data_IF_529742550990
#
_entry.id   IF_529742550990
#
_cell.length_a   1.000
_cell.length_b   1.000
_cell.length_c   1.000
_cell.angle_alpha   90.00
_cell.angle_beta   90.00
_cell.angle_gamma   90.00
#
_symmetry.space_group_name_H-M   'P 1'
#
loop_
_entity.id
_entity.type
_entity.pdbx_description
1 polymer ?
#
# COMPACT_ATOMS: atom_id res chain seq x y z
N UNK A 1 42.03 -5.85 45.63
CA UNK A 1 42.37 -4.25 45.03
C UNK A 1 42.68 -3.83 43.65
N UNK A 2 42.01 -3.63 43.02
CA UNK A 2 42.04 -1.85 42.68
C UNK A 2 43.53 -1.63 41.27
N UNK A 3 43.43 -0.76 40.11
CA UNK A 3 42.23 0.02 39.98
C UNK A 3 42.40 -0.16 38.36
N UNK A 4 41.16 -0.07 37.18
CA UNK A 4 41.46 1.07 36.27
C UNK A 4 42.68 1.60 35.69
N UNK A 5 42.91 1.00 34.23
CA UNK A 5 43.17 1.74 33.07
C UNK A 5 43.76 1.73 32.32
N UNK A 6 44.00 1.33 30.92
CA UNK A 6 43.68 2.45 30.35
C UNK A 6 42.50 1.97 28.47
N UNK A 7 41.13 2.35 28.95
CA UNK A 7 40.71 2.35 27.61
C UNK A 7 41.10 4.04 27.02
N UNK A 8 41.92 2.93 25.69
CA UNK A 8 42.39 3.77 24.23
C UNK A 8 41.76 3.26 23.07
N UNK A 9 40.75 3.60 22.02
CA UNK A 9 40.91 3.43 20.65
C UNK A 9 41.27 2.07 20.11
N UNK A 10 40.43 1.23 19.46
CA UNK A 10 40.91 0.43 18.16
C UNK A 10 39.30 0.38 17.46
N UNK A 11 38.74 1.49 16.88
CA UNK A 11 37.67 1.83 16.04
C UNK A 11 38.44 2.04 14.55
N UNK A 12 38.57 0.61 13.90
CA UNK A 12 38.88 0.71 12.59
C UNK A 12 37.57 -0.08 11.96
N UNK A 13 36.78 0.88 11.64
CA UNK A 13 35.52 0.37 10.78
C UNK A 13 36.13 0.38 8.75
N UNK A 14 35.95 -0.58 8.46
CA UNK A 14 36.15 -1.07 7.10
C UNK A 14 34.96 -0.24 6.60
N UNK A 15 35.70 1.16 6.18
CA UNK A 15 34.58 1.86 5.42
C UNK A 15 34.66 1.25 3.28
N UNK A 16 34.19 0.60 3.23
CA UNK A 16 34.24 -0.31 1.93
C UNK A 16 32.96 1.00 0.79
N UNK A 17 33.41 2.05 0.49
CA UNK A 17 32.23 2.81 -0.50
C UNK A 17 32.50 2.54 -1.45
N UNK A 18 31.20 0.96 -1.80
CA UNK A 18 30.56 0.57 -2.40
C UNK A 18 29.77 2.10 -3.30
N UNK A 19 30.31 2.74 -4.38
CA UNK A 19 29.68 3.90 -5.03
C UNK A 19 29.05 2.99 -6.33
N UNK A 20 27.78 2.35 -6.00
CA UNK A 20 27.38 1.78 -7.04
C UNK A 20 26.21 2.03 -7.26
N UNK A 21 25.70 2.48 -8.43
CA UNK A 21 24.24 2.56 -8.87
C UNK A 21 23.19 2.71 -8.33
N UNK A 22 22.67 3.51 -7.27
CA UNK A 22 20.95 3.43 -6.93
C UNK A 22 20.97 4.91 -8.18
N UNK A 23 20.56 4.49 -9.10
CA UNK A 23 20.16 6.00 -10.23
C UNK A 23 19.40 5.00 -11.22
N UNK A 24 18.45 4.63 -11.34
CA UNK A 24 17.96 3.56 -12.26
C UNK A 24 16.43 3.29 -11.94
N UNK A 25 15.36 4.62 -11.22
CA UNK A 25 13.93 4.51 -11.72
C UNK A 25 13.43 5.60 -11.40
N UNK A 26 13.92 6.75 -11.25
CA UNK A 26 13.64 8.13 -11.16
C UNK A 26 12.93 9.01 -12.39
N UNK A 27 13.79 8.39 -13.82
CA UNK A 27 13.94 8.97 -14.57
C UNK A 27 13.22 8.44 -16.10
N UNK A 28 12.17 8.27 -15.45
CA UNK A 28 11.22 7.49 -16.93
C UNK A 28 9.90 7.82 -16.50
N UNK A 29 9.40 8.51 -16.22
CA UNK A 29 8.39 9.40 -15.83
C UNK A 29 7.95 10.47 -16.85
N UNK A 30 8.12 10.41 -17.93
CA UNK A 30 8.36 11.54 -19.09
C UNK A 30 7.05 12.06 -18.85
N UNK A 31 6.33 12.99 -18.64
CA UNK A 31 5.66 14.21 -19.06
C UNK A 31 4.28 13.23 -19.65
N UNK A 32 3.90 12.31 -18.97
CA UNK A 32 2.53 12.10 -19.09
C UNK A 32 1.50 12.21 -18.40
N UNK A 33 0.33 12.92 -18.45
CA UNK A 33 -1.21 13.06 -17.77
C UNK A 33 -1.16 12.07 -17.17
N UNK A 34 -1.47 11.91 -15.79
CA UNK A 34 -1.51 11.02 -14.88
C UNK A 34 -3.51 10.82 -15.31
N UNK A 35 -3.29 9.51 -15.11
CA UNK A 35 -4.81 8.75 -15.50
C UNK A 35 -5.67 9.26 -14.07
N UNK A 36 -7.06 9.96 -14.69
CA UNK A 36 -7.76 10.42 -13.26
C UNK A 36 -9.20 9.80 -13.37
N UNK A 37 -9.55 9.14 -12.68
CA UNK A 37 -11.14 8.45 -12.27
C UNK A 37 -11.85 8.78 -11.08
N UNK A 38 -13.18 8.93 -12.11
CA UNK A 38 -14.16 9.74 -11.38
C UNK A 38 -14.52 8.84 -10.10
N UNK A 39 -13.66 8.64 -8.96
CA UNK A 39 -14.63 7.96 -8.07
C UNK A 39 -15.39 8.72 -7.00
N UNK A 40 -16.46 7.76 -6.06
CA UNK A 40 -17.36 8.41 -5.66
C UNK A 40 -17.41 7.51 -4.34
N UNK A 41 -18.22 7.97 -3.27
CA UNK A 41 -18.87 7.15 -1.84
C UNK A 41 -19.68 5.87 -2.83
N UNK A 42 -19.07 4.66 -2.42
CA UNK A 42 -20.17 3.63 -2.29
C UNK A 42 -19.98 3.33 -4.05
N UNK A 43 -19.11 4.03 -4.67
CA UNK A 43 -18.85 3.01 -5.94
C UNK A 43 -19.02 1.74 -6.17
N UNK A 44 -20.39 1.10 -7.13
CA UNK A 44 -20.09 -0.04 -7.45
C UNK A 44 -19.02 -0.72 -8.54
N UNK A 45 -18.66 -1.61 -8.05
CA UNK A 45 -17.63 -2.36 -8.93
C UNK A 45 -17.68 -2.10 -9.85
N UNK A 46 -18.43 -2.64 -10.99
CA UNK A 46 -19.07 -2.45 -12.52
C UNK A 46 -18.80 -1.36 -13.04
N UNK A 47 -19.18 0.04 -11.99
CA UNK A 47 -18.93 1.42 -12.74
C UNK A 47 -17.54 1.62 -12.69
N UNK A 48 -16.71 1.39 -11.37
CA UNK A 48 -14.99 1.38 -12.04
C UNK A 48 -14.73 0.48 -12.57
N UNK A 49 -14.91 -0.34 -12.83
CA UNK A 49 -14.22 -1.63 -14.04
C UNK A 49 -14.78 -0.88 -15.15
N UNK A 50 -15.78 -0.53 -15.24
CA UNK A 50 -15.57 0.25 -16.97
C UNK A 50 -15.08 1.87 -16.81
N UNK A 51 -14.92 2.52 -16.21
CA UNK A 51 -13.79 3.29 -16.32
C UNK A 51 -12.43 2.92 -16.70
N UNK A 52 -11.96 2.07 -15.84
CA UNK A 52 -10.45 1.58 -16.00
C UNK A 52 -10.68 0.68 -17.39
N UNK A 53 -11.42 0.48 -17.67
CA UNK A 53 -11.62 -0.25 -19.47
C UNK A 53 -11.16 0.51 -20.59
N UNK A 54 -12.35 1.91 -20.44
CA UNK A 54 -12.33 2.87 -20.97
C UNK A 54 -10.79 3.38 -21.00
N UNK A 55 -10.11 3.38 -20.06
CA UNK A 55 -8.82 4.06 -19.80
C UNK A 55 -7.62 2.63 -20.24
N UNK A 56 -8.33 1.98 -21.31
CA UNK A 56 -7.70 0.85 -21.30
C UNK A 56 -6.82 0.12 -20.39
N UNK A 57 -6.75 0.14 -19.36
CA UNK A 57 -5.80 -0.42 -17.99
C UNK A 57 -6.20 -1.78 -17.69
N UNK A 58 -7.16 -2.62 -17.87
CA UNK A 58 -7.84 -3.84 -17.44
C UNK A 58 -8.43 -4.27 -18.85
N UNK A 59 -7.70 -5.77 -19.02
CA UNK A 59 -9.01 -6.03 -20.07
C UNK A 59 -10.43 -6.28 -19.93
N UNK A 60 -11.02 -6.81 -20.73
CA UNK A 60 -12.57 -6.98 -21.38
C UNK A 60 -13.20 -8.29 -20.18
N UNK A 61 -14.22 -8.54 -20.01
CA UNK A 61 -14.69 -9.80 -18.52
C UNK A 61 -13.90 -10.07 -17.33
N UNK A 62 -14.04 -11.11 -16.55
CA UNK A 62 -13.94 -11.23 -15.40
C UNK A 62 -15.10 -11.06 -14.21
N UNK A 63 -15.12 -11.11 -13.06
CA UNK A 63 -15.80 -10.82 -12.28
C UNK A 63 -15.85 -10.49 -11.10
N UNK A 64 -16.80 -9.89 -10.15
CA UNK A 64 -16.62 -9.44 -8.87
C UNK A 64 -16.79 -10.93 -8.26
N UNK A 65 -15.38 -11.13 -7.16
CA UNK A 65 -15.37 -12.57 -6.73
C UNK A 65 -14.87 -12.36 -5.34
N UNK A 66 -14.47 -10.94 -4.62
CA UNK A 66 -14.53 -10.57 -3.21
C UNK A 66 -15.89 -9.19 -3.23
N UNK A 67 -16.56 -9.02 -2.22
CA UNK A 67 -17.43 -8.51 -1.49
C UNK A 67 -17.53 -8.32 -0.25
N UNK A 68 -17.19 -7.17 1.23
CA UNK A 68 -16.70 -6.96 2.35
C UNK A 68 -17.65 -5.67 2.25
N UNK A 69 -18.71 -5.45 2.82
CA UNK A 69 -19.30 -4.11 3.48
C UNK A 69 -18.13 -3.13 3.67
N UNK A 70 -18.06 -4.42 5.23
CA UNK A 70 -17.35 -3.38 6.03
C UNK A 70 -16.04 -4.66 7.07
N UNK A 71 -14.93 -3.97 6.52
CA UNK A 71 -14.34 -4.09 8.00
C UNK A 71 -13.38 -3.21 8.58
N UNK A 72 -13.18 -3.74 10.13
CA UNK A 72 -12.45 -3.04 11.61
C UNK A 72 -11.24 -3.67 11.71
N UNK A 73 -10.32 -2.64 11.37
CA UNK A 73 -8.95 -3.33 12.46
C UNK A 73 -8.92 -2.33 13.85
N UNK A 74 -8.77 -3.08 14.93
CA UNK A 74 -8.32 -1.85 15.98
C UNK A 74 -7.42 -2.93 16.92
N UNK A 75 -5.90 -2.46 17.16
CA UNK A 75 -4.82 -2.72 17.64
C UNK A 75 -4.31 -1.89 18.45
N UNK A 76 -3.48 -2.66 19.87
CA UNK A 76 -3.41 -1.56 20.83
C UNK A 76 -1.36 -1.77 20.87
N UNK A 77 -1.04 -2.98 20.10
CA UNK A 77 0.26 -3.61 20.18
C UNK A 77 1.54 -2.84 18.99
N UNK A 78 2.29 -2.47 19.26
CA UNK A 78 2.85 -2.58 17.97
C UNK A 78 3.31 -3.36 16.66
N UNK A 79 3.72 -2.80 15.70
CA UNK A 79 4.03 -3.86 14.62
C UNK A 79 3.03 -4.09 13.46
N UNK A 80 3.21 -4.46 12.37
CA UNK A 80 2.80 -5.17 11.57
C UNK A 80 1.35 -5.78 11.65
N UNK A 81 0.33 -5.53 11.90
CA UNK A 81 -1.01 -6.58 11.86
C UNK A 81 -2.09 -6.28 10.70
N UNK A 82 -2.16 -7.72 10.14
CA UNK A 82 -3.07 -7.87 9.27
C UNK A 82 -4.62 -8.90 9.00
N UNK A 83 -5.38 -8.59 8.77
CA UNK A 83 -6.92 -9.87 9.04
C UNK A 83 -6.95 -10.31 8.16
N UNK A 84 -6.75 -11.41 7.64
CA UNK A 84 -7.46 -12.55 6.15
C UNK A 84 -8.81 -11.95 6.19
N UNK A 85 -9.06 -11.23 5.08
CA UNK A 85 -10.36 -11.35 4.45
C UNK A 85 -11.27 -11.91 3.38
N UNK A 86 -12.08 -12.15 2.50
CA UNK A 86 -12.41 -12.69 1.41
C UNK A 86 -12.90 -14.30 1.73
N UNK A 87 -12.93 -14.55 2.81
CA UNK A 87 -13.13 -16.58 3.11
C UNK A 87 -12.27 -17.10 2.19
N UNK A 88 -10.78 -16.88 2.53
CA UNK A 88 -10.01 -17.62 1.13
C UNK A 88 -9.64 -17.45 -0.23
N UNK A 89 -10.73 -16.52 -0.71
CA UNK A 89 -10.63 -15.89 -2.18
C UNK A 89 -9.06 -15.63 -2.43
N UNK A 90 -8.56 -15.91 -3.21
CA UNK A 90 -7.20 -16.13 -3.66
C UNK A 90 -7.01 -15.44 -5.39
N UNK A 91 -6.43 -14.85 -5.67
CA UNK A 91 -6.48 -14.02 -7.08
C UNK A 91 -5.32 -13.76 -7.62
N UNK A 92 -5.12 -14.04 -9.03
CA UNK A 92 -3.42 -13.48 -9.48
C UNK A 92 -3.54 -12.03 -10.26
N UNK A 93 -4.73 -12.41 -11.11
CA UNK A 93 -4.94 -10.46 -11.79
C UNK A 93 -6.15 -10.32 -11.26
N UNK A 94 -6.72 -8.84 -10.93
CA UNK A 94 -7.34 -8.23 -10.19
C UNK A 94 -7.34 -6.84 -9.85
N UNK A 95 -8.70 -6.27 -10.05
CA UNK A 95 -8.69 -5.25 -9.35
C UNK A 95 -9.21 -5.49 -8.25
N UNK A 96 -8.83 -4.59 -6.90
CA UNK A 96 -9.00 -4.14 -5.62
C UNK A 96 -8.95 -2.94 -5.12
N UNK A 97 -10.33 -2.15 -4.72
CA UNK A 97 -11.07 -1.22 -4.31
C UNK A 97 -11.49 -1.47 -2.58
N UNK A 98 -11.10 -0.35 -2.09
CA UNK A 98 -11.69 0.07 -0.58
C UNK A 98 -12.19 1.44 -0.46
N UNK A 99 -12.53 1.66 0.15
CA UNK A 99 -12.65 2.78 0.83
C UNK A 99 -11.84 2.80 2.41
N UNK A 100 -11.68 4.07 2.95
CA UNK A 100 -10.77 3.55 4.38
C UNK A 100 -11.13 5.36 5.25
N UNK A 101 -11.09 5.13 6.14
CA UNK A 101 -10.85 6.00 7.43
C UNK A 101 -10.10 5.48 8.25
N UNK A 102 -9.10 5.99 8.98
CA UNK A 102 -8.63 6.47 10.02
C UNK A 102 -10.02 6.76 11.62
N UNK A 103 -9.55 5.71 12.53
CA UNK A 103 -10.63 6.46 13.48
C UNK A 103 -9.54 6.59 14.70
N UNK A 104 -8.83 5.83 14.46
CA UNK A 104 -8.03 6.15 15.84
C UNK A 104 -6.24 5.92 15.12
N UNK A 105 -5.12 7.32 15.28
CA UNK A 105 -4.20 6.80 14.89
C UNK A 105 -3.01 7.88 15.66
N UNK A 106 -2.88 7.46 17.21
CA UNK A 106 -2.48 8.66 17.58
C UNK A 106 -0.91 8.87 17.37
N UNK A 107 -0.33 7.92 16.62
CA UNK A 107 1.25 8.50 16.12
C UNK A 107 1.28 9.04 14.96
N UNK A 108 2.55 9.22 14.63
CA UNK A 108 2.80 10.01 13.36
C UNK A 108 2.78 8.88 12.06
N UNK A 109 3.70 8.05 12.55
CA UNK A 109 3.66 7.00 11.61
C UNK A 109 2.86 5.56 11.24
N UNK A 110 1.76 5.59 12.52
CA UNK A 110 0.57 4.62 12.25
C UNK A 110 0.37 5.20 10.42
N UNK A 111 -0.10 3.41 10.42
CA UNK A 111 -0.99 3.17 9.02
C UNK A 111 -2.22 2.58 8.98
N UNK A 112 -2.71 3.20 7.48
CA UNK A 112 -4.05 1.66 7.50
C UNK A 112 -3.91 1.86 5.87
N UNK A 113 -3.70 0.48 5.88
CA UNK A 113 -3.89 -0.30 4.03
C UNK A 113 -4.76 -1.89 4.15
N UNK A 114 -4.24 -2.13 2.70
CA UNK A 114 -4.46 -3.49 2.81
C UNK A 114 -3.36 -4.52 1.96
N UNK A 115 -3.16 -5.66 2.73
CA UNK A 115 -1.99 -6.83 2.06
C UNK A 115 -2.80 -7.66 1.27
N UNK A 116 -2.52 -7.83 -0.43
CA UNK A 116 -2.80 -8.55 -1.18
C UNK A 116 -1.85 -9.63 -1.87
N UNK A 117 -2.12 -10.33 -2.28
CA UNK A 117 -1.44 -11.51 -3.52
C UNK A 117 -0.56 -12.44 -1.80
N UNK A 118 -1.36 -12.84 -0.69
CA UNK A 118 -0.81 -13.11 0.57
C UNK A 118 -0.51 -14.66 0.15
N UNK A 119 0.61 -15.25 -0.08
CA UNK A 119 1.28 -16.52 -0.21
C UNK A 119 1.54 -16.95 0.91
N UNK A 120 2.34 -16.16 1.76
CA UNK A 120 3.54 -16.57 2.52
C UNK A 120 3.50 -15.44 3.59
N UNK A 121 4.28 -15.45 5.35
CA UNK A 121 4.83 -14.16 5.87
C UNK A 121 6.05 -13.50 5.21
N UNK A 122 6.65 -13.87 4.05
CA UNK A 122 7.95 -13.31 3.13
C UNK A 122 7.17 -12.89 2.05
N UNK A 123 6.39 -13.32 1.57
CA UNK A 123 5.56 -13.25 0.51
C UNK A 123 4.10 -12.96 -0.15
N UNK A 124 4.15 -11.65 -0.32
CA UNK A 124 2.68 -11.00 0.06
C UNK A 124 3.09 -9.32 -0.88
N UNK A 125 2.33 -8.52 -0.88
CA UNK A 125 2.00 -7.29 -1.39
C UNK A 125 1.27 -6.20 -0.28
N UNK A 126 1.26 -4.82 -0.33
CA UNK A 126 0.77 -4.22 0.66
C UNK A 126 0.78 -2.65 -0.25
N UNK A 127 -0.85 -2.35 0.18
CA UNK A 127 -0.76 -0.54 0.43
C UNK A 127 -0.99 0.09 1.25
N UNK A 128 -0.39 1.28 2.14
CA UNK A 128 -0.56 1.83 2.73
C UNK A 128 -0.72 3.27 2.79
N UNK A 129 -1.87 3.86 3.52
CA UNK A 129 -1.38 5.28 3.79
C UNK A 129 -1.37 5.26 5.37
N UNK A 130 -0.29 6.45 5.59
CA UNK A 130 0.47 6.85 6.55
C UNK A 130 -0.31 8.00 7.73
N UNK A 131 -0.25 8.78 8.53
CA UNK A 131 -0.46 9.63 9.59
C UNK A 131 0.08 10.82 9.24
N UNK A 132 1.53 10.57 8.51
CA UNK A 132 2.75 10.91 8.36
C UNK A 132 2.71 11.90 6.44
N UNK A 133 1.47 11.35 6.16
CA UNK A 133 1.35 11.56 5.09
C UNK A 133 2.16 10.82 4.13
N UNK A 134 2.46 9.95 3.95
CA UNK A 134 3.04 8.92 2.70
C UNK A 134 1.82 7.97 2.77
N UNK A 135 2.43 7.34 0.82
CA UNK A 135 1.70 6.41 0.40
C UNK A 135 2.87 5.15 0.07
N UNK A 136 2.40 3.82 0.89
CA UNK A 136 3.60 3.17 0.39
C UNK A 136 2.87 2.37 -0.54
N UNK A 137 3.94 1.58 -0.98
CA UNK A 137 3.22 0.17 -2.27
C UNK A 137 4.62 -0.66 -2.11
N UNK A 138 4.37 -1.71 -1.36
CA UNK A 138 5.23 -2.57 -1.48
C UNK A 138 5.05 -4.56 -2.02
N UNK A 139 6.08 -5.29 -2.75
CA UNK A 139 5.74 -6.42 -3.11
C UNK A 139 6.97 -6.97 -2.59
N UNK A 140 6.98 -8.09 -1.70
CA UNK A 140 7.96 -9.08 -0.95
C UNK A 140 8.00 -9.90 -1.86
N UNK A 141 8.57 -10.49 -2.40
CA UNK A 141 8.75 -11.86 -3.13
C UNK A 141 10.24 -12.45 -2.15
N UNK A 142 10.04 -13.94 -1.35
CA UNK A 142 10.65 -14.88 -0.59
C UNK A 142 11.92 -13.39 0.13
N UNK A 143 11.03 -12.83 1.14
CA UNK A 143 11.96 -11.97 1.51
C UNK A 143 12.40 -10.83 1.05
N UNK A 144 12.62 -10.51 -0.38
CA UNK A 144 13.02 -9.49 -1.12
C UNK A 144 12.03 -8.43 -1.31
N UNK A 145 12.33 -7.20 -0.92
CA UNK A 145 11.48 -6.01 -2.01
C UNK A 145 11.74 -5.54 -3.45
N UNK A 146 10.73 -6.57 -3.97
CA UNK A 146 10.83 -6.50 -5.76
C UNK A 146 10.00 -4.96 -6.30
N UNK A 147 9.26 -4.73 -5.50
CA UNK A 147 8.74 -3.11 -5.69
C UNK A 147 8.86 -2.55 -4.33
N UNK A 148 9.20 -1.63 -4.29
CA UNK A 148 9.55 -0.37 -3.42
C UNK A 148 8.82 1.08 -3.62
N UNK A 149 7.84 1.19 -3.51
CA UNK A 149 7.19 2.74 -3.88
C UNK A 149 7.00 3.40 -2.32
N UNK A 150 7.20 4.70 -2.02
CA UNK A 150 7.62 4.87 -0.60
C UNK A 150 7.32 6.27 -0.66
N UNK A 151 6.64 7.31 -1.29
CA UNK A 151 6.55 8.63 -1.34
C UNK A 151 5.76 9.55 -0.20
N UNK A 152 6.17 10.98 0.11
CA UNK A 152 5.17 11.51 0.90
C UNK A 152 4.21 12.07 -0.11
N UNK A 153 2.79 12.48 0.45
CA UNK A 153 1.68 12.63 -0.44
C UNK A 153 2.13 14.20 -1.32
N UNK A 154 3.14 14.81 -0.42
CA UNK A 154 3.34 16.60 -0.74
C UNK A 154 3.86 16.26 -2.29
N UNK A 155 4.47 15.66 -2.43
CA UNK A 155 5.25 15.19 -3.52
C UNK A 155 4.42 14.44 -4.40
N UNK A 156 3.70 14.14 -4.59
CA UNK A 156 2.70 13.65 -5.75
C UNK A 156 1.95 14.58 -6.06
N UNK A 157 2.58 14.78 -7.79
CA UNK A 157 1.90 15.58 -8.67
C UNK A 157 -0.29 14.79 -8.67
N UNK A 158 -0.68 16.42 -8.30
CA UNK A 158 -1.90 15.76 -9.04
C UNK A 158 -3.15 15.66 -7.61
N UNK A 159 -2.25 14.66 -7.03
CA UNK A 159 -3.16 15.22 -5.32
C UNK A 159 -3.18 16.86 -4.47
N UNK A 160 -4.04 17.10 -4.16
CA UNK A 160 -3.83 18.56 -3.11
C UNK A 160 -3.59 17.88 -1.87
N UNK A 161 -2.79 17.84 -1.69
CA UNK A 161 -1.78 17.45 -0.51
C UNK A 161 -2.69 18.21 0.78
N UNK A 162 -2.94 19.67 1.05
CA UNK A 162 -3.73 20.41 1.94
C UNK A 162 -4.68 19.53 2.04
N UNK A 163 -5.41 19.04 1.43
CA UNK A 163 -7.13 18.71 1.65
C UNK A 163 -6.35 16.92 2.08
N UNK A 164 -5.25 16.71 2.42
CA UNK A 164 -5.31 15.08 2.52
C UNK A 164 -4.84 15.34 4.54
N UNK A 165 -5.87 14.40 4.91
CA UNK A 165 -5.70 13.90 6.32
C UNK A 165 -5.23 12.25 6.62
N UNK A 166 -5.22 11.79 7.28
CA UNK A 166 -5.61 10.60 7.72
C UNK A 166 -6.29 10.26 8.83
N UNK A 167 -7.45 10.51 9.03
CA UNK A 167 -8.22 10.98 10.34
C UNK A 167 -9.55 10.22 9.78
N UNK A 168 -10.89 10.17 10.79
CA UNK A 168 -11.81 9.88 11.50
C UNK A 168 -12.91 11.15 10.05
N UNK A 169 -12.76 11.99 9.67
CA UNK A 169 -13.23 12.90 9.19
C UNK A 169 -13.01 13.09 7.30
N UNK A 170 -11.70 12.58 6.94
CA UNK A 170 -11.88 12.25 5.61
C UNK A 170 -11.87 10.60 5.24
N UNK A 171 -12.83 10.62 3.92
CA UNK A 171 -12.62 9.07 3.51
C UNK A 171 -11.72 8.79 1.93
N UNK A 172 -10.43 8.30 2.23
CA UNK A 172 -9.64 8.03 1.02
C UNK A 172 -10.71 6.56 -0.26
N UNK A 173 -10.22 6.89 -1.35
CA UNK A 173 -10.40 5.74 -1.93
C UNK A 173 -9.09 4.91 -2.50
N UNK A 174 -8.64 3.78 -2.30
CA UNK A 174 -7.91 3.67 -3.27
C UNK A 174 -7.98 2.43 -3.90
N UNK A 175 -7.45 2.22 -4.94
CA UNK A 175 -8.01 1.44 -6.03
C UNK A 175 -6.54 0.71 -6.64
N UNK A 176 -6.20 -0.74 -6.69
CA UNK A 176 -5.37 -1.13 -7.18
C UNK A 176 -5.57 -1.79 -8.26
N UNK A 177 -4.75 -1.37 -9.44
CA UNK A 177 -4.77 -3.15 -10.95
C UNK A 177 -3.55 -3.53 -10.52
N UNK A 178 -3.82 -5.02 -10.51
CA UNK A 178 -2.83 -5.95 -10.45
C UNK A 178 -3.36 -6.53 -11.47
N UNK A 179 -1.92 -6.69 -13.01
CA UNK A 179 -2.46 -7.10 -14.17
C UNK A 179 -1.21 -7.94 -14.59
N UNK A 180 -1.35 -9.04 -14.83
CA UNK A 180 0.50 -9.67 -14.71
C UNK A 180 1.04 -9.09 -13.84
N UNK A 181 2.27 -8.85 -14.19
CA UNK A 181 3.53 -8.03 -14.06
C UNK A 181 3.46 -6.21 -13.83
N UNK A 182 2.22 -5.98 -13.52
CA UNK A 182 2.05 -4.45 -13.33
C UNK A 182 1.34 -4.37 -12.38
N UNK A 183 1.49 -3.16 -11.26
CA UNK A 183 0.60 -3.04 -10.15
C UNK A 183 0.52 -1.54 -10.32
N UNK A 184 -0.59 -0.97 -10.60
CA UNK A 184 -1.14 0.15 -11.05
C UNK A 184 -1.68 0.75 -9.50
N UNK A 185 -1.58 1.75 -8.36
CA UNK A 185 -1.93 2.47 -7.91
C UNK A 185 -2.56 3.73 -8.16
N UNK A 186 -3.65 3.56 -7.55
CA UNK A 186 -4.61 5.20 -7.48
C UNK A 186 -5.04 5.65 -6.15
N UNK A 187 -4.98 6.86 -5.78
CA UNK A 187 -5.26 7.59 -4.18
C UNK A 187 -6.36 8.66 -4.99
N UNK A 188 -7.73 8.44 -4.46
CA UNK A 188 -8.97 9.35 -4.68
C UNK A 188 -8.67 9.74 -6.24
N UNK A 189 -8.98 9.13 -6.69
CA UNK A 189 -9.28 8.80 -8.15
C UNK A 189 -7.64 8.92 -9.38
N UNK A 190 -6.93 9.37 -8.31
CA UNK A 190 -5.54 9.70 -9.18
C UNK A 190 -4.48 8.98 -9.23
N UNK A 191 -3.85 8.26 -10.66
CA UNK A 191 -2.83 7.61 -10.67
C UNK A 191 -1.46 8.15 -9.53
N UNK A 192 -1.34 6.85 -8.91
CA UNK A 192 0.32 7.61 -7.87
C UNK A 192 1.21 7.24 -8.39
N UNK A 193 1.33 5.49 -8.92
CA UNK A 193 2.67 5.10 -9.52
C UNK A 193 1.67 3.67 -10.49
N UNK A 194 2.80 3.37 -11.09
CA UNK A 194 2.50 2.02 -12.00
C UNK A 194 3.95 1.29 -11.77
N UNK A 195 4.32 0.58 -11.45
CA UNK A 195 5.26 -0.15 -11.11
C UNK A 195 5.42 -1.56 -11.72
N UNK A 196 5.82 -2.12 -13.06
CA UNK A 196 6.45 -3.28 -13.97
C UNK A 196 6.94 -4.04 -13.29
N UNK A 197 7.68 -4.55 -12.11
CA UNK A 197 8.66 -5.06 -11.98
C UNK A 197 7.99 -5.74 -11.04
N UNK A 198 6.80 -5.91 -10.88
CA UNK A 198 5.39 -6.68 -9.95
C UNK A 198 5.96 -8.37 -10.43
N UNK A 199 5.62 -9.00 -9.39
CA UNK A 199 5.15 -10.39 -9.77
C UNK A 199 3.77 -11.33 -9.77
N UNK A 200 3.45 -11.51 -10.97
CA UNK A 200 1.97 -11.91 -11.14
C UNK A 200 1.75 -13.37 -10.25
N UNK A 201 1.52 -13.42 -8.94
CA UNK A 201 1.55 -14.56 -8.10
C UNK A 201 -0.42 -14.26 -7.77
N UNK A 202 -0.85 -16.02 -7.51
CA UNK A 202 -2.05 -15.78 -7.12
C UNK A 202 -2.06 -15.90 -5.44
N UNK A 203 -2.50 -14.87 -4.52
CA UNK A 203 -2.93 -14.81 -3.37
C UNK A 203 -4.02 -14.24 -2.73
N UNK A 204 -4.08 -14.27 -1.09
CA UNK A 204 -5.31 -13.88 -0.56
C UNK A 204 -5.29 -12.46 -0.76
N UNK A 205 -6.20 -11.83 0.35
CA UNK A 205 -6.04 -10.47 1.20
C UNK A 205 -6.29 -10.53 2.50
N UNK A 206 -5.68 -9.07 2.91
CA UNK A 206 -5.88 -8.84 4.54
C UNK A 206 -6.15 -7.43 4.60
N UNK A 207 -7.29 -6.94 5.53
CA UNK A 207 -6.76 -5.66 5.98
C UNK A 207 -5.46 -5.52 7.03
N UNK A 208 -5.16 -4.42 6.55
CA UNK A 208 -3.45 -4.25 7.07
C UNK A 208 -3.45 -2.88 7.70
N UNK A 209 -2.70 -2.91 9.35
CA UNK A 209 -2.29 -1.96 9.79
C UNK A 209 -1.25 -1.72 10.63
N UNK A 210 -0.17 -0.85 10.21
CA UNK A 210 0.84 -0.52 10.84
C UNK A 210 0.52 0.21 12.52
N UNK A 211 1.15 0.15 13.35
CA UNK A 211 1.28 0.55 14.46
C UNK A 211 2.41 1.09 14.92
N UNK A 212 2.91 1.96 15.56
CA UNK A 212 4.56 2.65 16.09
C UNK A 212 4.89 1.88 17.47
N UNK A 213 6.62 1.81 16.80
CA UNK A 213 6.56 1.05 18.19
C UNK A 213 6.64 2.58 19.43
N UNK A 214 6.40 1.64 20.33
CA UNK A 214 5.87 2.65 21.89
C UNK A 214 4.23 3.22 21.26
N UNK A 215 3.74 2.72 20.39
CA UNK A 215 2.59 3.70 20.65
C UNK A 215 1.64 2.24 21.29
N UNK A 216 1.42 2.90 23.03
CA UNK A 216 0.19 1.79 24.06
C UNK A 216 -1.11 2.11 23.56
N UNK A 217 -1.29 3.58 22.75
CA UNK A 217 -3.05 3.90 22.71
C UNK A 217 -3.41 2.81 21.31
N UNK A 218 -4.54 2.85 21.60
CA UNK A 218 -5.64 2.16 20.67
C UNK A 218 -5.31 2.98 19.17
N UNK A 219 -4.90 1.88 17.83
CA UNK A 219 -4.73 2.20 16.92
C UNK A 219 -5.99 1.31 16.07
N UNK A 220 -6.45 1.92 15.04
CA UNK A 220 -7.90 1.95 13.82
C UNK A 220 -8.25 2.32 13.30
N UNK A 221 -8.22 1.62 12.21
CA UNK A 221 -8.34 1.86 11.02
C UNK A 221 -9.91 1.15 10.32
N UNK A 222 -11.05 1.91 9.32
CA UNK A 222 -12.08 1.06 9.43
C UNK A 222 -12.24 1.55 7.67
N UNK A 223 -12.95 0.31 7.27
CA UNK A 223 -12.62 -0.08 5.76
C UNK A 223 -14.17 -0.03 5.37
N UNK A 224 -14.52 0.59 4.05
CA UNK A 224 -16.14 -0.19 3.35
C UNK A 224 -15.66 -0.15 2.21
N UNK A 225 -16.85 -0.51 1.43
CA UNK A 225 -16.66 -0.83 -0.17
C UNK A 225 -15.65 -1.81 -0.43
N UNK A 226 -15.48 -2.33 0.21
CA UNK A 226 -14.46 -3.69 -0.43
C UNK A 226 -14.80 -4.46 -1.21
N UNK A 227 -13.91 -4.69 -2.09
CA UNK A 227 -14.15 -5.44 -3.58
C UNK A 227 -13.28 -6.06 -4.18
N UNK A 228 -12.82 -7.15 -4.96
CA UNK A 228 -11.45 -7.70 -5.91
C UNK A 228 -13.00 -8.07 -6.91
N UNK A 229 -12.37 -7.60 -8.10
CA UNK A 229 -12.33 -8.23 -9.59
C UNK A 229 -11.55 -8.85 -10.15
N UNK A 230 -11.87 -10.33 -10.24
CA UNK A 230 -11.04 -10.92 -11.02
C UNK A 230 -10.98 -10.57 -12.68
N UNK A 231 -9.85 -10.24 -13.19
CA UNK A 231 -9.52 -10.21 -14.32
C UNK A 231 -9.42 -11.17 -15.63
N UNK A 232 -9.45 -12.58 -14.82
CA UNK A 232 -9.41 -13.82 -15.66
C UNK A 232 -10.16 -14.93 -14.58
#
# INVERSE_FOLDING_TARGET
MLHKALRRLLILALVVIALGAAASSVQAQGNRERIRLNIAPRMRALDLIRQLRAENLIPVGGSQQLTLPRAVINVRNQGFWYFPIGRGTALRDFVLHFEMRAAELPSETNGCGMAFRIIGDDDFSYVMLTRDRRVILIQRDRGENIVEFNQVIDDLEGIDATTYQLDATQLHFVTLVANGNELILFLNGVEITRETTARSVRGRFATMLFNEEGNLSNTECRYSNIFAWSLQ
#
